data_IF_580437864344
#
_entry.id   IF_580437864344
#
_cell.length_a   1.000
_cell.length_b   1.000
_cell.length_c   1.000
_cell.angle_alpha   90.00
_cell.angle_beta   90.00
_cell.angle_gamma   90.00
#
_symmetry.space_group_name_H-M   'P 1'
#
loop_
_entity.id
_entity.type
_entity.pdbx_description
1 polymer ?
#
# COMPACT_ATOMS: atom_id res chain seq x y z
N UNK A 1 -7.33 2.35 7.22
CA UNK A 1 -7.62 2.88 5.85
C UNK A 1 -7.70 1.91 5.25
N UNK A 2 -8.57 1.43 4.35
CA UNK A 2 -9.02 0.78 3.98
C UNK A 2 -8.96 0.57 1.86
N UNK A 3 -8.26 -0.64 1.43
CA UNK A 3 -8.00 -0.30 0.20
C UNK A 3 -9.11 0.27 -0.92
N UNK A 4 -10.37 0.50 -0.37
CA UNK A 4 -11.22 1.23 -1.21
C UNK A 4 -11.68 2.77 -0.86
N UNK A 5 -11.18 3.10 0.00
CA UNK A 5 -10.70 4.77 0.24
C UNK A 5 -9.35 4.90 -0.30
N UNK A 6 -9.34 4.27 -1.42
CA UNK A 6 -8.16 5.06 -2.27
C UNK A 6 -8.34 5.57 -3.38
N UNK A 7 -7.82 6.62 -3.68
CA UNK A 7 -8.33 7.53 -4.80
C UNK A 7 -7.43 6.36 -5.97
N UNK A 8 -8.07 7.31 -6.89
CA UNK A 8 -7.62 6.15 -8.44
C UNK A 8 -6.01 6.51 -8.46
N UNK A 9 -5.43 5.52 -8.78
CA UNK A 9 -4.36 5.02 -9.30
C UNK A 9 -3.41 4.72 -8.33
N UNK A 10 -3.69 4.74 -7.01
CA UNK A 10 -3.53 4.27 -5.94
C UNK A 10 -4.30 2.71 -5.66
N UNK A 11 -3.12 1.91 -4.89
CA UNK A 11 -3.76 0.55 -4.94
C UNK A 11 -2.99 -0.20 -3.49
N UNK A 12 -3.34 -1.30 -2.76
CA UNK A 12 -2.56 -2.09 -2.17
C UNK A 12 -1.45 -2.25 -2.77
N UNK A 13 -0.09 -2.74 -1.82
CA UNK A 13 1.02 -3.41 -2.28
C UNK A 13 1.58 -4.23 -0.71
N UNK A 14 1.80 -5.49 -1.01
CA UNK A 14 2.34 -6.22 0.29
C UNK A 14 2.70 -7.46 -0.46
N UNK A 15 4.68 -7.68 0.02
CA UNK A 15 4.91 -8.81 0.03
C UNK A 15 4.11 -9.88 0.97
N UNK A 16 4.64 -11.41 1.29
CA UNK A 16 4.29 -12.56 2.24
C UNK A 16 4.64 -11.55 3.88
N UNK A 17 5.40 -11.25 3.38
CA UNK A 17 5.88 -10.93 5.09
C UNK A 17 5.02 -9.44 5.71
N UNK A 18 4.78 -8.82 4.94
CA UNK A 18 3.98 -7.80 5.20
C UNK A 18 2.31 -7.88 4.97
N UNK A 19 1.91 -9.13 4.32
CA UNK A 19 0.60 -9.27 4.50
C UNK A 19 0.51 -10.10 6.01
N UNK A 20 1.26 -11.26 6.48
CA UNK A 20 1.45 -11.80 7.86
C UNK A 20 1.87 -10.69 9.12
N UNK A 21 2.43 -9.44 8.71
CA UNK A 21 3.12 -8.56 9.85
C UNK A 21 1.78 -7.46 10.09
N UNK A 22 1.06 -7.40 9.10
CA UNK A 22 -0.33 -6.38 8.73
C UNK A 22 0.20 -4.96 8.17
N UNK A 23 1.87 -4.76 7.50
CA UNK A 23 2.33 -3.56 7.18
C UNK A 23 2.27 -3.32 5.57
N UNK A 24 1.24 -4.10 5.09
CA UNK A 24 0.87 -3.39 4.10
C UNK A 24 0.90 -1.94 3.25
N UNK A 25 1.61 -1.92 1.83
CA UNK A 25 1.76 0.00 1.37
C UNK A 25 0.92 0.23 0.83
N UNK A 26 0.56 1.49 0.39
CA UNK A 26 0.28 2.04 -0.69
C UNK A 26 0.99 2.36 -1.70
N UNK A 27 0.93 1.89 -2.65
CA UNK A 27 1.23 1.74 -4.18
C UNK A 27 0.48 2.80 -4.96
N UNK A 28 1.41 3.55 -5.92
CA UNK A 28 1.06 4.62 -7.23
C UNK A 28 1.60 4.02 -8.09
N UNK A 29 0.81 3.99 -8.95
CA UNK A 29 1.10 3.72 -10.27
C UNK A 29 1.97 4.73 -10.81
N UNK A 30 3.26 4.51 -11.68
CA UNK A 30 4.40 4.75 -12.21
C UNK A 30 5.17 5.66 -10.57
N UNK A 31 4.82 5.91 -9.53
CA UNK A 31 6.08 6.22 -8.18
C UNK A 31 6.39 4.76 -7.61
N UNK A 32 5.86 4.12 -7.28
CA UNK A 32 6.02 3.05 -6.63
C UNK A 32 5.13 2.73 -4.84
N UNK A 33 5.98 2.30 -3.83
CA UNK A 33 5.36 2.33 -2.50
C UNK A 33 5.30 4.05 -1.95
N UNK A 34 4.29 4.66 -1.52
CA UNK A 34 4.23 6.12 -1.36
C UNK A 34 5.35 6.20 0.08
N UNK A 35 5.94 4.97 0.98
CA UNK A 35 6.91 5.33 1.86
C UNK A 35 7.98 5.56 1.05
N UNK A 36 8.53 5.15 -0.02
CA UNK A 36 10.09 4.93 -1.06
C UNK A 36 10.37 3.15 -0.64
N UNK A 37 9.45 2.47 0.24
CA UNK A 37 10.26 0.72 0.03
C UNK A 37 9.81 0.25 -0.97
N UNK A 38 11.25 -0.47 -2.08
CA UNK A 38 10.62 -0.86 -3.18
C UNK A 38 9.72 -2.06 -3.41
N UNK A 39 8.77 -1.87 -4.48
CA UNK A 39 7.67 -2.44 -4.45
C UNK A 39 8.35 -3.99 -5.96
N UNK A 40 9.28 -4.72 -5.33
CA UNK A 40 9.70 -5.44 -5.84
C UNK A 40 9.34 -7.20 -6.39
N UNK A 41 8.73 -7.51 -5.25
CA UNK A 41 8.56 -8.46 -5.23
C UNK A 41 6.26 -9.16 -5.70
N UNK A 42 6.47 -10.10 -5.77
CA UNK A 42 4.81 -10.53 -6.11
C UNK A 42 4.19 -9.42 -5.10
N UNK A 43 2.73 -9.36 -5.67
CA UNK A 43 2.13 -8.59 -4.52
C UNK A 43 0.74 -9.20 -4.07
N UNK A 44 1.25 -10.09 -2.71
CA UNK A 44 0.80 -10.94 -2.00
C UNK A 44 -0.42 -10.37 -1.13
N UNK A 45 -0.60 -8.86 -0.97
CA UNK A 45 -1.80 -7.89 -0.53
C UNK A 45 -2.87 -8.55 -1.38
N UNK A 46 -2.43 -8.18 -2.78
CA UNK A 46 -3.69 -8.47 -3.80
C UNK A 46 -4.26 -9.69 -3.77
N UNK A 47 -3.48 -10.89 -3.66
CA UNK A 47 -3.86 -12.31 -4.02
C UNK A 47 -4.44 -12.90 -2.67
N UNK A 48 -4.30 -12.17 -1.76
CA UNK A 48 -4.82 -12.48 0.33
C UNK A 48 -6.04 -11.62 0.05
N UNK A 49 -6.53 -10.56 -0.68
CA UNK A 49 -7.66 -9.48 -0.45
C UNK A 49 -7.14 -8.76 0.82
N UNK A 50 -6.05 -8.53 1.21
CA UNK A 50 -6.14 -7.37 1.84
C UNK A 50 -7.04 -6.52 2.00
N UNK A 51 -7.42 -6.03 3.18
CA UNK A 51 -8.53 -4.74 2.73
C UNK A 51 -8.02 -3.50 3.48
N UNK A 52 -7.20 -3.41 4.63
CA UNK A 52 -6.41 -2.47 5.46
C UNK A 52 -4.95 -2.19 5.24
N UNK A 53 -4.78 -1.17 4.63
CA UNK A 53 -3.26 -0.27 4.95
C UNK A 53 -2.98 -0.52 5.87
N UNK A 54 -1.64 -1.26 6.49
CA UNK A 54 -0.84 -1.38 7.48
C UNK A 54 0.28 -0.38 8.20
N UNK A 55 1.24 0.33 6.76
CA UNK A 55 2.15 0.99 6.39
C UNK A 55 2.01 2.25 7.11
N UNK A 56 1.88 2.74 8.55
CA UNK A 56 2.61 3.96 9.03
C UNK A 56 2.48 5.67 8.12
N UNK A 57 3.74 4.93 7.70
CA UNK A 57 4.48 6.47 6.55
C UNK A 57 3.68 5.89 5.00
N UNK A 58 2.90 5.24 4.51
CA UNK A 58 2.46 5.32 3.50
C UNK A 58 1.46 6.47 4.24
N UNK A 59 0.25 5.51 5.14
CA UNK A 59 -0.60 6.87 5.56
C UNK A 59 -0.48 7.85 5.66
N UNK A 60 0.52 8.27 6.39
CA UNK A 60 0.77 9.67 6.66
C UNK A 60 1.15 10.47 5.20
N UNK A 61 2.13 10.02 4.60
CA UNK A 61 1.99 10.53 3.35
C UNK A 61 0.77 11.30 2.36
N UNK A 62 0.29 10.00 2.72
CA UNK A 62 -1.65 10.23 1.80
C UNK A 62 -2.32 10.59 1.96
N UNK A 63 -1.97 11.04 3.52
CA UNK A 63 -3.60 12.16 4.24
C UNK A 63 -2.59 13.68 3.84
N UNK A 64 -1.18 13.87 3.88
CA UNK A 64 -0.08 14.93 3.75
C UNK A 64 -0.72 15.44 2.04
N UNK A 65 -1.15 14.78 0.98
CA UNK A 65 -1.02 14.63 -0.50
C UNK A 65 -1.92 14.73 -1.09
N UNK A 66 -2.74 15.69 -0.89
CA UNK A 66 -4.11 15.91 -1.18
C UNK A 66 -4.17 16.45 -3.22
N UNK A 67 -3.55 15.41 -3.62
CA UNK A 67 -3.85 15.55 -4.88
C UNK A 67 -4.39 13.81 -5.95
#
# INVERSE_FOLDING_TARGET
MNVTDLKPGHSIYGNKGNVWSNTAHIYKSGTGNLCGTPALATNWAKIEEVKEIGCKGCLEKYKNNPK
#
